data_IF_306135229065
#
_entry.id   IF_306135229065
#
_cell.length_a   1.000
_cell.length_b   1.000
_cell.length_c   1.000
_cell.angle_alpha   90.00
_cell.angle_beta   90.00
_cell.angle_gamma   90.00
#
_symmetry.space_group_name_H-M   'P 1'
#
loop_
_entity.id
_entity.type
_entity.pdbx_description
1 polymer ?
#
# COMPACT_ATOMS: atom_id res chain seq x y z
N UNK A 1 13.00 -8.22 9.64
CA UNK A 1 13.66 -8.17 11.28
C UNK A 1 12.49 -8.09 12.19
N UNK A 2 12.01 -9.21 12.21
CA UNK A 2 11.01 -8.63 13.41
C UNK A 2 11.75 -8.49 14.72
N UNK A 3 11.49 -7.35 15.29
CA UNK A 3 11.73 -7.22 16.97
C UNK A 3 11.05 -8.31 17.56
N UNK A 4 11.81 -9.23 18.75
CA UNK A 4 10.88 -10.00 19.57
C UNK A 4 9.98 -9.11 20.76
N UNK A 5 9.10 -9.75 21.31
CA UNK A 5 8.08 -9.05 21.83
C UNK A 5 8.25 -9.52 23.22
N UNK A 6 9.04 -8.22 23.78
CA UNK A 6 8.75 -8.16 25.68
C UNK A 6 8.07 -7.93 26.12
N UNK A 7 7.58 -8.85 27.44
CA UNK A 7 6.68 -8.95 28.34
C UNK A 7 5.42 -7.39 28.17
N UNK A 8 4.11 -8.15 27.50
CA UNK A 8 2.74 -6.78 27.39
C UNK A 8 2.37 -7.01 28.54
N UNK A 9 1.98 -5.69 29.00
CA UNK A 9 1.15 -5.78 30.57
C UNK A 9 -0.40 -5.13 30.00
N UNK A 10 -1.38 -5.57 30.41
CA UNK A 10 -2.86 -4.69 30.14
C UNK A 10 -2.65 -4.32 31.58
N UNK A 11 -2.67 -2.99 31.43
CA UNK A 11 -2.64 -2.19 32.88
C UNK A 11 -4.37 -0.96 32.57
N UNK A 12 -5.15 -1.55 34.18
CA UNK A 12 -5.87 -0.73 34.46
C UNK A 12 -5.35 0.20 34.89
N UNK A 13 -5.85 1.65 34.97
CA UNK A 13 -5.91 2.89 35.57
C UNK A 13 -6.81 3.62 35.42
N UNK A 14 -8.31 4.38 36.61
CA UNK A 14 -8.88 4.82 36.80
C UNK A 14 -10.47 4.49 35.13
N UNK A 15 -10.78 3.21 35.26
CA UNK A 15 -11.77 3.38 34.21
C UNK A 15 -11.52 3.37 32.93
N UNK A 16 -10.22 3.59 32.57
CA UNK A 16 -9.99 3.95 31.06
C UNK A 16 -9.12 2.57 30.82
N UNK A 17 -9.54 1.44 29.99
CA UNK A 17 -9.03 0.35 29.60
C UNK A 17 -8.25 0.84 28.27
N UNK A 18 -6.72 0.47 28.68
CA UNK A 18 -5.52 1.24 27.70
C UNK A 18 -4.42 -0.48 27.71
N UNK A 19 -4.06 -0.37 26.35
CA UNK A 19 -2.81 -1.32 26.30
C UNK A 19 -1.22 -0.41 26.18
N UNK A 20 -0.73 -1.10 26.67
CA UNK A 20 0.64 -0.24 26.72
C UNK A 20 1.79 -0.96 26.28
N UNK A 21 2.78 -0.58 25.62
CA UNK A 21 4.24 -1.27 25.58
C UNK A 21 5.45 -0.41 25.74
N UNK A 22 5.82 -0.82 26.43
CA UNK A 22 7.08 -0.22 27.03
C UNK A 22 8.76 -0.54 26.51
N UNK A 23 10.34 0.26 26.51
CA UNK A 23 11.11 -0.25 25.97
C UNK A 23 11.06 -0.08 24.56
N UNK A 24 10.20 0.95 23.56
CA UNK A 24 10.41 0.67 22.14
C UNK A 24 11.31 2.07 22.05
N UNK A 25 11.77 1.14 21.40
CA UNK A 25 13.42 1.78 20.03
C UNK A 25 12.71 2.63 18.95
N UNK A 26 12.28 3.30 19.20
CA UNK A 26 11.94 4.62 18.12
C UNK A 26 13.07 5.81 18.45
N UNK A 27 13.76 6.07 18.86
CA UNK A 27 14.21 6.88 19.27
C UNK A 27 13.99 7.98 18.11
N UNK A 28 12.62 8.53 18.47
CA UNK A 28 12.08 9.69 17.35
C UNK A 28 11.74 9.71 15.95
N UNK A 29 12.03 8.40 15.86
CA UNK A 29 11.82 7.98 14.22
C UNK A 29 10.96 6.51 13.90
N UNK A 30 9.54 6.57 13.35
CA UNK A 30 9.17 5.16 13.01
C UNK A 30 7.65 5.43 12.65
N UNK A 31 6.85 4.47 12.88
CA UNK A 31 5.70 4.34 12.19
C UNK A 31 4.73 3.05 13.19
N UNK A 32 3.87 3.30 13.69
CA UNK A 32 3.38 2.66 14.41
C UNK A 32 1.84 2.16 13.42
N UNK A 33 1.03 0.92 13.74
CA UNK A 33 0.11 0.40 13.05
C UNK A 33 -0.58 -0.21 13.70
N UNK A 34 -1.74 -0.08 13.64
CA UNK A 34 -3.08 -0.70 14.25
C UNK A 34 -4.03 -1.51 13.47
N UNK A 35 -3.82 -2.51 13.51
CA UNK A 35 -5.43 -3.42 12.79
C UNK A 35 -5.94 -3.82 13.56
N UNK A 36 -7.61 -3.40 13.53
CA UNK A 36 -8.81 -3.77 14.02
C UNK A 36 -10.21 -3.04 13.65
N UNK A 37 -11.25 -3.59 14.47
CA UNK A 37 -12.16 -3.72 13.76
C UNK A 37 -12.62 -2.86 14.90
N UNK A 38 -12.95 -1.57 14.71
CA UNK A 38 -13.33 -0.88 15.62
C UNK A 38 -14.78 -0.80 16.13
N UNK A 39 -14.86 -1.28 17.89
CA UNK A 39 -16.03 -1.55 18.58
C UNK A 39 -16.28 -0.40 19.51
N UNK A 40 -15.64 0.86 19.27
CA UNK A 40 -15.73 1.94 19.86
C UNK A 40 -16.01 3.25 18.88
N UNK A 41 -15.93 4.74 19.43
CA UNK A 41 -16.59 5.60 18.70
C UNK A 41 -15.13 6.42 18.25
N UNK A 42 -14.39 5.87 19.21
CA UNK A 42 -12.48 6.61 19.32
C UNK A 42 -11.53 5.30 19.32
N UNK A 43 -10.77 5.60 19.18
CA UNK A 43 -8.97 4.92 19.48
C UNK A 43 -8.04 6.20 19.38
N UNK A 44 -7.21 6.06 20.41
CA UNK A 44 -5.95 7.23 21.08
C UNK A 44 -5.16 6.02 20.74
N UNK A 45 -3.88 7.08 20.07
CA UNK A 45 -1.97 6.29 19.69
C UNK A 45 -1.27 7.42 20.43
N UNK A 46 -1.12 6.89 21.68
CA UNK A 46 -0.42 8.24 22.91
C UNK A 46 1.10 7.51 22.76
N UNK A 47 1.63 8.15 22.78
CA UNK A 47 3.33 8.78 22.45
C UNK A 47 4.00 9.42 23.60
N UNK A 48 5.17 8.72 24.71
CA UNK A 48 5.32 9.55 25.93
C UNK A 48 6.83 8.33 26.22
N UNK A 49 7.64 9.55 26.80
CA UNK A 49 8.73 9.02 27.85
C UNK A 49 7.78 8.38 29.56
N UNK A 50 8.25 7.10 29.43
CA UNK A 50 7.54 6.23 30.84
C UNK A 50 7.77 6.83 32.18
N UNK A 51 8.79 8.00 31.94
CA UNK A 51 8.73 9.05 33.39
C UNK A 51 8.20 10.16 33.52
N UNK A 52 7.23 10.96 32.24
CA UNK A 52 6.91 11.98 31.97
C UNK A 52 5.46 11.61 31.70
N UNK A 53 4.53 12.95 31.95
CA UNK A 53 3.62 13.18 31.39
C UNK A 53 2.90 13.68 30.07
N UNK A 54 4.20 14.08 29.81
CA UNK A 54 4.14 14.87 28.50
C UNK A 54 4.32 13.95 27.30
N UNK A 55 3.39 14.20 26.01
CA UNK A 55 3.12 13.83 25.30
C UNK A 55 2.54 13.97 23.86
N UNK A 56 2.63 13.14 22.71
CA UNK A 56 1.71 13.44 21.67
C UNK A 56 1.28 12.19 21.27
N UNK A 57 -0.13 12.17 20.94
CA UNK A 57 -1.20 11.44 20.76
C UNK A 57 -2.00 11.72 18.80
N UNK A 58 -2.19 10.66 18.80
CA UNK A 58 -3.12 10.81 17.32
C UNK A 58 -4.71 10.30 17.99
N UNK A 59 -5.78 11.05 17.86
CA UNK A 59 -6.95 10.74 18.55
C UNK A 59 -7.76 10.26 17.14
N UNK A 60 -8.46 9.58 16.93
CA UNK A 60 -9.20 9.20 15.50
C UNK A 60 -10.49 8.46 16.56
N UNK A 61 -11.63 9.41 15.71
CA UNK A 61 -13.31 9.30 15.82
C UNK A 61 -13.81 8.89 13.97
N UNK A 62 -15.27 9.03 14.88
CA UNK A 62 -16.28 8.93 13.61
C UNK A 62 -16.31 9.79 13.43
N UNK A 63 -15.97 11.24 13.84
CA UNK A 63 -16.06 12.35 13.33
C UNK A 63 -15.27 13.49 13.30
N UNK A 64 -14.43 13.37 13.62
CA UNK A 64 -12.92 13.65 13.18
C UNK A 64 -11.26 12.95 14.00
N UNK A 65 -10.24 13.42 13.42
CA UNK A 65 -9.29 12.96 13.74
C UNK A 65 -8.72 14.01 14.25
N UNK A 66 -7.34 14.07 15.07
CA UNK A 66 -6.42 15.25 15.83
C UNK A 66 -5.26 14.91 16.19
N UNK A 67 -4.08 15.49 16.13
CA UNK A 67 -2.51 15.42 16.66
C UNK A 67 -2.49 16.56 18.06
N UNK A 68 -2.27 15.69 19.05
CA UNK A 68 -2.56 16.71 20.21
C UNK A 68 -0.90 16.46 21.08
N UNK A 69 -0.57 17.55 21.49
CA UNK A 69 0.73 17.25 22.12
C UNK A 69 0.54 17.80 23.40
N UNK A 70 0.76 17.50 24.83
CA UNK A 70 0.79 17.81 25.76
C UNK A 70 2.64 18.36 26.25
N UNK A 71 3.06 18.65 26.56
CA UNK A 71 4.43 19.72 27.21
C UNK A 71 4.44 20.96 28.11
N UNK A 72 4.99 20.66 29.00
CA UNK A 72 4.96 21.44 30.14
C UNK A 72 3.81 21.91 30.94
N UNK A 73 2.89 20.86 31.12
CA UNK A 73 1.23 20.81 31.50
C UNK A 73 0.34 21.79 30.79
N UNK A 74 0.88 21.90 29.29
CA UNK A 74 0.18 22.71 28.45
C UNK A 74 -0.34 21.37 27.36
N UNK A 75 -1.40 21.64 26.71
CA UNK A 75 -2.38 20.78 26.20
C UNK A 75 -2.33 21.58 24.77
N UNK A 76 -2.00 21.36 23.80
CA UNK A 76 -2.11 21.99 22.44
C UNK A 76 -2.72 20.64 21.35
N UNK A 77 -3.53 21.27 20.40
CA UNK A 77 -3.85 20.48 19.34
C UNK A 77 -2.72 21.03 18.19
N UNK A 78 -2.15 20.14 17.43
CA UNK A 78 -1.37 20.83 16.39
C UNK A 78 -2.11 20.68 15.20
N UNK A 79 -2.80 19.71 15.25
CA UNK A 79 -3.58 19.84 13.54
C UNK A 79 -5.12 19.02 14.03
N UNK A 80 -6.08 19.14 13.28
CA UNK A 80 -7.46 18.17 12.88
C UNK A 80 -8.19 18.21 11.72
N UNK A 81 -8.10 17.12 11.31
CA UNK A 81 -9.29 17.06 10.02
C UNK A 81 -10.79 16.25 10.19
N UNK A 82 -11.85 16.53 9.35
CA UNK A 82 -12.83 16.07 9.56
C UNK A 82 -13.29 15.82 8.43
N UNK A 83 -12.21 15.16 7.33
CA UNK A 83 -12.56 14.77 6.00
C UNK A 83 -12.54 13.20 6.63
N UNK A 84 -13.75 12.59 6.23
CA UNK A 84 -14.67 11.98 6.23
C UNK A 84 -13.46 10.15 6.00
N UNK A 85 -12.65 10.31 5.34
CA UNK A 85 -11.45 9.55 4.62
C UNK A 85 -10.72 9.25 6.13
N UNK A 86 -10.64 10.37 6.95
CA UNK A 86 -9.56 9.93 8.03
C UNK A 86 -10.11 9.63 9.51
N UNK A 87 -11.89 9.43 9.21
CA UNK A 87 -12.06 8.84 10.62
C UNK A 87 -12.50 7.45 10.52
N UNK A 88 -12.51 6.67 12.22
CA UNK A 88 -12.76 5.57 12.36
C UNK A 88 -13.88 4.69 11.70
N UNK A 89 -13.15 3.72 10.92
CA UNK A 89 -14.24 2.77 10.58
C UNK A 89 -14.13 2.23 11.75
N UNK A 90 -16.18 1.77 11.62
CA UNK A 90 -16.53 0.88 12.99
C UNK A 90 -17.16 -0.43 12.44
N UNK A 91 -17.68 -0.44 10.88
CA UNK A 91 -17.90 -1.28 9.93
C UNK A 91 -17.27 -2.51 9.40
N UNK A 92 -15.70 -2.09 9.24
CA UNK A 92 -15.08 -3.08 8.63
C UNK A 92 -13.58 -2.94 9.06
N UNK A 93 -12.64 -4.03 9.32
CA UNK A 93 -11.46 -3.59 10.12
C UNK A 93 -10.34 -3.03 8.79
N UNK A 94 -9.85 -2.23 9.85
CA UNK A 94 -8.88 -1.37 8.95
C UNK A 94 -7.34 -1.43 9.54
N UNK A 95 -6.32 -1.30 8.97
CA UNK A 95 -5.15 -0.57 9.47
C UNK A 95 -5.40 1.14 9.69
N UNK A 96 -5.00 1.61 10.88
CA UNK A 96 -4.31 2.68 10.84
C UNK A 96 -2.77 2.88 11.70
N UNK A 97 -2.66 4.13 11.07
CA UNK A 97 -1.37 4.25 11.19
C UNK A 97 -0.46 5.44 11.94
N UNK A 98 0.41 5.59 12.53
CA UNK A 98 0.77 6.85 13.20
C UNK A 98 1.98 7.01 13.10
N UNK A 99 2.66 7.75 12.34
CA UNK A 99 4.27 8.00 11.67
C UNK A 99 4.74 9.12 12.52
N UNK A 100 6.16 8.95 13.22
CA UNK A 100 6.99 10.54 13.77
C UNK A 100 8.16 10.39 12.95
N UNK A 101 8.82 10.96 12.22
CA UNK A 101 9.22 11.49 11.30
C UNK A 101 10.50 12.93 11.88
N UNK A 102 11.38 12.80 12.87
CA UNK A 102 12.16 14.06 13.55
C UNK A 102 13.07 14.17 12.60
N UNK A 103 13.91 13.35 11.53
CA UNK A 103 14.59 14.44 10.87
C UNK A 103 14.41 15.49 9.86
N UNK A 104 12.58 15.12 9.24
CA UNK A 104 12.21 15.95 8.99
C UNK A 104 11.06 16.73 9.78
N UNK A 105 10.62 16.56 11.05
CA UNK A 105 9.99 17.28 11.74
C UNK A 105 8.50 16.89 11.01
N UNK A 106 8.12 15.49 11.00
CA UNK A 106 6.71 15.98 10.47
C UNK A 106 5.93 15.07 11.64
N UNK A 107 4.70 14.84 11.85
CA UNK A 107 4.09 13.67 12.09
C UNK A 107 2.88 13.53 11.30
N UNK A 108 2.53 12.20 10.61
CA UNK A 108 2.01 11.70 9.84
C UNK A 108 1.20 10.55 10.63
N UNK A 109 -0.32 10.84 10.44
CA UNK A 109 -1.34 9.93 10.40
C UNK A 109 -1.86 9.06 8.83
N UNK A 110 -2.20 8.47 8.76
CA UNK A 110 -2.85 7.70 7.38
C UNK A 110 -3.94 5.89 7.80
N UNK A 111 -4.48 5.93 6.98
CA UNK A 111 -5.00 4.54 6.79
C UNK A 111 -5.09 3.51 5.60
N UNK A 112 -4.74 2.19 5.97
CA UNK A 112 -4.31 1.75 4.98
C UNK A 112 -3.07 1.26 5.29
N UNK A 113 -2.84 0.51 4.20
CA UNK A 113 -1.07 0.44 4.22
C UNK A 113 0.22 1.52 4.46
N UNK A 114 0.73 1.33 5.08
CA UNK A 114 1.62 2.15 5.69
C UNK A 114 2.60 2.85 4.35
N UNK A 115 1.29 3.88 3.42
CA UNK A 115 2.23 4.68 2.70
C UNK A 115 2.04 6.14 2.09
N UNK A 116 2.66 6.59 2.17
CA UNK A 116 2.72 8.19 2.10
C UNK A 116 1.46 9.14 1.21
N UNK A 117 0.97 7.97 0.18
CA UNK A 117 -0.58 8.61 -1.00
C UNK A 117 -1.26 8.36 0.30
N UNK A 118 -1.46 7.57 1.33
CA UNK A 118 -2.14 7.33 2.44
C UNK A 118 -2.46 7.95 3.14
N UNK A 119 -1.53 8.88 3.53
CA UNK A 119 -2.24 9.96 4.58
C UNK A 119 -2.58 10.64 4.55
N UNK A 120 -3.77 10.57 5.94
CA UNK A 120 -4.50 11.50 5.47
C UNK A 120 -4.92 13.01 7.04
N UNK A 121 -3.57 13.13 7.35
CA UNK A 121 -3.25 14.12 8.26
C UNK A 121 -1.88 14.14 8.38
N UNK A 122 -1.70 15.76 8.33
CA UNK A 122 -0.31 15.99 8.34
C UNK A 122 0.35 16.63 8.67
N UNK A 123 1.32 16.81 9.93
CA UNK A 123 1.47 18.18 10.81
C UNK A 123 3.41 18.58 10.12
N UNK A 124 3.36 19.16 9.57
CA UNK A 124 4.59 20.41 9.90
C UNK A 124 5.52 20.84 10.89
N UNK A 125 5.61 20.23 12.12
CA UNK A 125 6.21 21.46 13.22
C UNK A 125 6.91 22.23 12.90
N UNK A 126 7.91 22.51 11.85
CA UNK A 126 8.71 23.62 11.31
C UNK A 126 7.30 24.90 11.30
N UNK A 127 6.72 24.43 10.17
CA UNK A 127 5.52 25.41 10.01
C UNK A 127 4.56 25.83 11.04
N UNK A 128 4.15 24.73 11.91
CA UNK A 128 3.50 24.76 13.65
C UNK A 128 4.14 25.72 14.12
N UNK A 129 5.59 26.09 14.93
CA UNK A 129 6.41 26.53 15.43
C UNK A 129 6.12 28.22 14.71
N UNK A 130 6.69 28.01 13.37
CA UNK A 130 6.40 29.29 12.67
C UNK A 130 5.41 30.08 12.52
N UNK A 131 4.10 29.22 12.68
CA UNK A 131 2.59 30.21 12.64
C UNK A 131 2.68 30.88 14.21
N UNK A 132 2.80 29.49 15.41
CA UNK A 132 2.73 30.47 16.49
C UNK A 132 3.48 31.48 16.42
N UNK A 133 4.59 31.62 16.62
CA UNK A 133 5.69 33.01 16.39
C UNK A 133 5.33 34.24 15.75
N UNK A 134 4.68 33.73 14.65
CA UNK A 134 4.17 35.18 14.42
C UNK A 134 2.72 35.56 14.68
N UNK A 135 2.10 35.17 15.35
CA UNK A 135 0.94 35.30 15.73
C UNK A 135 1.15 36.59 16.99
N UNK A 136 2.53 36.09 18.08
CA UNK A 136 3.11 37.02 18.56
C UNK A 136 3.51 38.08 18.35
N UNK A 137 3.49 38.55 17.30
CA UNK A 137 4.23 40.09 16.45
C UNK A 137 3.37 40.86 15.85
N UNK A 138 3.29 42.27 16.63
CA UNK A 138 3.03 43.76 15.73
C UNK A 138 2.97 43.55 14.12
N UNK A 139 2.01 43.99 13.60
CA UNK A 139 1.86 44.00 12.03
C UNK A 139 2.50 45.09 11.62
N UNK A 140 3.68 45.66 11.84
CA UNK A 140 4.42 46.85 11.37
C UNK A 140 6.07 46.01 10.95
N UNK A 141 6.48 46.61 9.75
CA UNK A 141 7.80 46.28 8.88
C UNK A 141 9.17 45.67 9.90
N UNK A 142 9.17 44.74 9.88
CA UNK A 142 10.08 43.82 10.24
C UNK A 142 10.92 44.31 9.67
N UNK A 143 12.63 44.78 10.63
CA UNK A 143 13.87 44.59 10.14
C UNK A 143 14.75 43.31 9.34
N UNK A 144 15.28 43.16 9.01
CA UNK A 144 15.89 42.03 8.70
C UNK A 144 16.62 41.46 10.02
N UNK A 145 17.17 42.17 10.76
CA UNK A 145 17.91 41.70 12.19
C UNK A 145 16.90 40.76 12.91
N UNK A 146 15.33 41.33 12.72
CA UNK A 146 14.09 40.43 13.75
C UNK A 146 13.57 39.24 12.64
N UNK A 147 14.06 39.40 11.62
CA UNK A 147 13.61 38.16 10.76
C UNK A 147 14.73 36.84 11.04
N UNK A 148 16.28 37.23 11.14
CA UNK A 148 17.28 36.43 11.48
C UNK A 148 17.00 36.34 12.72
N UNK A 149 16.87 36.71 13.98
CA UNK A 149 16.30 36.18 15.07
C UNK A 149 15.48 35.39 15.14
N UNK A 150 14.32 35.36 14.59
CA UNK A 150 13.09 34.59 14.35
C UNK A 150 13.69 33.52 13.87
N UNK A 151 14.28 33.34 12.81
CA UNK A 151 14.78 32.18 11.83
C UNK A 151 15.57 31.12 13.38
N UNK A 152 16.49 32.05 13.56
CA UNK A 152 16.89 31.20 14.90
C UNK A 152 16.22 30.79 15.80
N UNK A 153 14.86 31.26 16.31
CA UNK A 153 14.10 30.71 17.62
C UNK A 153 13.33 29.64 17.13
N UNK A 154 13.03 29.67 15.35
CA UNK A 154 12.29 28.52 15.38
C UNK A 154 13.40 27.20 14.90
N UNK A 155 14.63 27.39 14.70
CA UNK A 155 15.54 26.90 14.63
C UNK A 155 15.65 25.89 16.09
N UNK A 156 16.02 26.57 17.33
CA UNK A 156 16.29 26.23 18.55
C UNK A 156 14.66 25.30 18.78
N UNK A 157 13.82 25.69 19.13
CA UNK A 157 12.34 24.98 19.39
C UNK A 157 12.11 23.88 18.55
N UNK A 158 12.31 23.52 17.10
CA UNK A 158 12.66 22.78 16.06
C UNK A 158 13.37 21.64 16.89
N UNK A 159 15.20 22.53 17.01
CA UNK A 159 15.98 21.00 17.78
C UNK A 159 15.56 20.82 19.28
N UNK A 160 14.63 21.19 19.84
CA UNK A 160 14.65 21.16 21.11
C UNK A 160 13.11 19.90 20.90
N UNK A 161 12.22 20.04 20.16
CA UNK A 161 11.53 19.31 19.69
C UNK A 161 11.91 18.14 19.74
N UNK A 162 12.61 17.86 18.55
CA UNK A 162 13.51 16.75 18.04
C UNK A 162 14.13 15.94 19.12
N UNK A 163 14.93 16.71 19.87
CA UNK A 163 15.65 15.94 21.43
C UNK A 163 14.32 15.49 22.05
N UNK A 164 13.58 16.04 22.36
CA UNK A 164 12.39 15.66 23.16
C UNK A 164 11.64 14.09 22.53
N UNK A 165 11.04 14.24 21.31
CA UNK A 165 10.71 13.06 20.48
C UNK A 165 11.46 11.67 20.85
N UNK A 166 12.79 12.38 20.66
CA UNK A 166 13.94 11.07 20.93
C UNK A 166 13.71 10.12 22.00
N UNK A 167 12.94 10.69 23.29
CA UNK A 167 13.00 10.46 24.43
C UNK A 167 12.10 9.09 24.92
N UNK A 168 10.91 9.38 23.87
CA UNK A 168 9.67 8.16 23.51
C UNK A 168 10.25 7.19 23.68
N UNK A 169 10.11 5.94 24.66
CA UNK A 169 10.00 5.01 24.99
C UNK A 169 8.46 4.01 25.21
N UNK A 170 7.44 4.86 25.23
CA UNK A 170 6.36 4.17 25.61
C UNK A 170 5.28 4.25 24.45
N UNK A 171 4.14 3.39 24.49
CA UNK A 171 3.50 3.45 23.54
C UNK A 171 1.87 2.88 23.84
N UNK A 172 1.08 3.81 24.24
CA UNK A 172 -0.46 3.82 25.33
C UNK A 172 -1.44 3.30 24.03
N UNK A 173 -2.07 2.31 23.83
CA UNK A 173 -3.78 2.77 22.79
C UNK A 173 -4.74 2.15 23.53
N UNK A 174 -5.88 3.50 23.45
CA UNK A 174 -6.84 3.43 24.21
C UNK A 174 -7.94 3.25 23.18
N UNK A 175 -9.01 3.32 23.62
CA UNK A 175 -10.35 2.55 23.20
C UNK A 175 -10.52 0.82 22.56
N UNK A 176 -9.40 0.09 22.89
CA UNK A 176 -9.75 -1.12 22.55
C UNK A 176 -10.44 -2.41 22.91
N UNK A 177 -10.62 -2.44 24.35
CA UNK A 177 -11.57 -3.30 25.62
C UNK A 177 -13.10 -3.38 25.08
N UNK A 178 -13.38 -4.46 25.11
CA UNK A 178 -14.90 -4.37 25.32
C UNK A 178 -14.93 -5.09 26.45
N UNK A 179 -16.00 -5.18 27.62
CA UNK A 179 -16.51 -5.81 28.44
C UNK A 179 -17.41 -6.81 28.39
N UNK A 180 -16.66 -8.00 28.57
CA UNK A 180 -17.63 -9.04 28.84
C UNK A 180 -18.10 -9.65 30.04
N UNK A 181 -19.44 -9.90 30.32
CA UNK A 181 -20.25 -10.09 31.09
C UNK A 181 -19.10 -10.68 32.23
N UNK A 182 -18.17 -11.51 32.53
CA UNK A 182 -16.73 -11.64 33.26
C UNK A 182 -15.90 -11.08 33.64
N UNK A 183 -16.17 -10.33 34.74
CA UNK A 183 -15.05 -9.10 34.99
C UNK A 183 -13.77 -9.30 35.04
N UNK A 184 -13.09 -10.42 35.04
CA UNK A 184 -11.57 -10.89 35.35
C UNK A 184 -10.99 -11.66 33.75
N UNK A 185 -11.82 -11.54 32.66
CA UNK A 185 -11.23 -11.67 31.31
C UNK A 185 -11.81 -10.48 30.48
N UNK A 186 -10.31 -9.42 29.93
CA UNK A 186 -10.56 -8.92 28.78
C UNK A 186 -10.09 -9.46 27.81
N UNK A 187 -10.97 -9.04 26.65
CA UNK A 187 -9.85 -9.40 25.27
C UNK A 187 -9.70 -7.41 24.78
N UNK A 188 -8.25 -7.79 24.30
CA UNK A 188 -7.99 -6.48 23.09
C UNK A 188 -8.57 -6.75 21.93
N UNK A 189 -9.39 -6.01 21.29
CA UNK A 189 -9.65 -6.16 20.56
C UNK A 189 -8.81 -5.28 19.24
N UNK A 190 -7.76 -5.58 18.98
CA UNK A 190 -7.09 -5.47 17.69
C UNK A 190 -6.46 -6.43 17.43
N UNK A 191 -6.65 -7.31 16.06
CA UNK A 191 -5.86 -8.44 15.36
C UNK A 191 -4.14 -7.87 14.98
N UNK A 192 -3.63 -6.96 14.59
CA UNK A 192 -2.17 -6.77 14.77
C UNK A 192 -1.72 -5.76 15.02
N UNK A 193 -0.89 -5.42 16.21
CA UNK A 193 0.27 -4.20 16.02
C UNK A 193 0.98 -4.41 15.56
N UNK A 194 2.06 -3.12 14.98
CA UNK A 194 3.18 -3.02 13.80
C UNK A 194 4.01 -2.29 14.18
N UNK A 195 4.92 -2.45 14.37
CA UNK A 195 6.06 -1.80 14.83
C UNK A 195 7.24 -1.48 13.61
N UNK A 196 7.37 -0.26 13.10
CA UNK A 196 8.33 0.10 11.90
C UNK A 196 9.36 1.09 12.14
N UNK A 197 10.80 0.70 12.27
CA UNK A 197 11.92 1.41 12.50
C UNK A 197 11.55 3.22 11.83
N UNK A 198 11.35 3.04 10.68
CA UNK A 198 11.07 3.91 9.73
C UNK A 198 9.65 4.83 9.90
N UNK A 199 10.14 6.04 9.31
CA UNK A 199 9.20 6.97 9.38
C UNK A 199 8.50 6.92 7.64
N UNK A 200 6.94 6.69 7.93
CA UNK A 200 6.39 7.03 6.46
C UNK A 200 7.14 8.56 5.63
N UNK A 201 8.00 8.13 4.67
CA UNK A 201 8.03 9.49 4.02
C UNK A 201 7.69 10.41 2.36
N UNK A 202 8.86 9.18 1.79
CA UNK A 202 7.91 8.57 0.63
C UNK A 202 7.99 6.75 0.15
N UNK A 203 7.06 7.07 -0.68
CA UNK A 203 6.57 5.59 -1.34
C UNK A 203 7.51 4.76 -1.73
N UNK A 204 8.16 3.73 -1.95
CA UNK A 204 8.86 2.87 -2.68
C UNK A 204 8.44 2.90 -4.02
N UNK A 205 9.06 3.26 -5.22
CA UNK A 205 8.59 2.92 -6.67
C UNK A 205 8.00 2.00 -7.24
N UNK A 206 7.02 2.15 -7.48
CA UNK A 206 6.70 1.04 -8.14
C UNK A 206 6.85 0.53 -9.07
N UNK A 207 8.01 1.32 -10.22
CA UNK A 207 8.52 0.99 -11.56
C UNK A 207 10.06 0.15 -10.97
N UNK A 208 10.42 -1.24 -11.48
CA UNK A 208 11.59 -1.63 -11.28
C UNK A 208 12.16 -1.30 -12.64
N UNK A 209 13.61 -0.91 -12.76
CA UNK A 209 14.74 -0.72 -13.52
C UNK A 209 15.97 -1.84 -13.84
N UNK A 210 16.62 -1.81 -14.64
CA UNK A 210 17.91 -2.65 -14.45
C UNK A 210 18.96 -1.48 -13.78
N UNK A 211 19.98 -2.67 -13.08
CA UNK A 211 20.93 -1.75 -12.19
C UNK A 211 21.67 -0.95 -13.18
N UNK A 212 21.61 -1.02 -14.46
CA UNK A 212 22.82 -0.42 -15.18
C UNK A 212 22.13 0.63 -16.11
N UNK A 213 20.79 0.62 -15.91
CA UNK A 213 20.13 1.54 -16.63
C UNK A 213 19.57 3.03 -15.36
N UNK A 214 19.93 2.64 -14.30
CA UNK A 214 20.04 3.62 -12.96
C UNK A 214 20.93 4.98 -13.05
N UNK A 215 20.08 6.07 -13.42
CA UNK A 215 20.72 7.47 -13.69
C UNK A 215 20.87 8.29 -12.07
N UNK A 216 21.41 9.22 -11.71
CA UNK A 216 21.01 10.21 -10.87
C UNK A 216 19.84 10.63 -10.84
N UNK A 217 19.31 11.31 -11.82
CA UNK A 217 18.17 12.11 -12.21
C UNK A 217 17.04 10.77 -12.03
N UNK A 218 17.08 9.85 -12.55
CA UNK A 218 16.07 8.71 -12.28
C UNK A 218 15.36 8.63 -10.52
N UNK A 219 17.26 8.26 -9.74
CA UNK A 219 16.39 8.37 -8.55
C UNK A 219 16.34 9.01 -7.99
N UNK A 220 16.79 10.37 -8.04
CA UNK A 220 16.45 11.67 -7.46
C UNK A 220 14.62 12.47 -7.25
N UNK A 221 14.18 11.67 -8.88
CA UNK A 221 12.97 11.88 -9.00
C UNK A 221 12.11 11.08 -8.28
N UNK A 222 12.46 9.66 -7.73
CA UNK A 222 11.70 8.86 -6.84
C UNK A 222 10.77 8.22 -7.66
N UNK A 223 10.99 7.81 -9.02
CA UNK A 223 10.01 7.29 -10.11
C UNK A 223 10.42 6.06 -10.63
N UNK A 224 11.33 5.33 -9.97
CA UNK A 224 11.94 3.94 -10.26
C UNK A 224 13.05 3.66 -9.15
N UNK A 225 13.17 1.91 -8.55
CA UNK A 225 13.79 1.84 -8.22
C UNK A 225 14.68 0.53 -8.89
N UNK A 226 15.39 0.14 -8.11
CA UNK A 226 16.44 -1.45 -8.68
C UNK A 226 15.60 -2.27 -7.28
N UNK A 227 15.87 -3.78 -8.50
CA UNK A 227 15.41 -5.08 -7.32
C UNK A 227 15.90 -5.71 -6.14
N UNK A 228 17.49 -4.79 -6.11
CA UNK A 228 18.14 -4.81 -4.85
C UNK A 228 17.60 -4.27 -3.62
N UNK A 229 16.74 -2.99 -3.66
CA UNK A 229 15.64 -2.10 -2.88
C UNK A 229 14.37 -3.05 -2.17
N UNK A 230 14.12 -4.14 -3.20
CA UNK A 230 12.85 -4.81 -2.67
C UNK A 230 13.51 -5.81 -1.50
N UNK A 231 12.09 -6.91 -0.90
CA UNK A 231 11.83 -7.64 -0.43
C UNK A 231 12.50 -9.03 -1.57
N UNK A 232 13.05 -10.13 -0.47
CA UNK A 232 13.84 -11.34 -0.86
C UNK A 232 12.91 -12.06 -2.29
N UNK A 233 11.63 -11.74 -1.31
CA UNK A 233 10.57 -12.80 -2.18
C UNK A 233 10.35 -11.71 -3.39
N UNK A 234 10.17 -10.69 -3.67
CA UNK A 234 10.21 -9.97 -4.85
C UNK A 234 11.68 -9.80 -6.14
N UNK A 235 12.79 -10.35 -5.22
CA UNK A 235 13.82 -10.12 -5.83
C UNK A 235 13.95 -11.51 -6.90
N UNK A 236 13.47 -12.82 -6.35
CA UNK A 236 13.23 -14.46 -6.51
C UNK A 236 12.12 -14.19 -7.58
N UNK A 237 11.71 -13.36 -7.42
CA UNK A 237 10.42 -13.21 -9.01
C UNK A 237 11.06 -12.74 -10.41
N UNK A 238 11.19 -11.07 -9.21
CA UNK A 238 11.96 -10.27 -10.99
C UNK A 238 13.34 -11.33 -11.49
N UNK A 239 14.06 -12.22 -10.92
CA UNK A 239 14.94 -12.73 -11.89
C UNK A 239 14.10 -13.80 -12.69
N UNK A 240 13.01 -14.48 -12.04
CA UNK A 240 12.60 -15.50 -13.44
C UNK A 240 11.46 -14.62 -14.14
N UNK A 241 11.90 -13.47 -14.64
CA UNK A 241 10.91 -12.66 -15.34
C UNK A 241 11.29 -11.93 -16.11
N UNK A 242 12.75 -11.15 -15.74
CA UNK A 242 12.53 -9.81 -16.24
C UNK A 242 13.69 -9.99 -17.36
N UNK A 243 14.26 -11.24 -17.77
CA UNK A 243 14.83 -11.97 -19.26
C UNK A 243 14.69 -11.16 -20.44
N UNK A 244 15.43 -10.57 -21.16
CA UNK A 244 14.51 -9.93 -22.24
C UNK A 244 14.48 -11.43 -23.32
N UNK A 245 14.58 -12.56 -23.21
CA UNK A 245 14.18 -13.69 -23.73
C UNK A 245 12.94 -13.58 -23.18
N UNK A 246 11.90 -13.53 -22.84
CA UNK A 246 11.10 -13.71 -21.64
C UNK A 246 10.05 -12.55 -23.04
N UNK A 247 9.93 -12.75 -24.16
CA UNK A 247 8.80 -12.52 -25.08
C UNK A 247 7.92 -13.21 -25.55
N UNK A 248 6.55 -12.07 -25.54
CA UNK A 248 5.58 -12.66 -26.25
C UNK A 248 6.04 -13.44 -28.41
N UNK A 249 6.36 -12.60 -29.07
CA UNK A 249 7.18 -12.86 -29.87
C UNK A 249 8.25 -14.05 -29.89
N UNK A 250 7.88 -15.18 -29.98
CA UNK A 250 9.02 -16.19 -30.57
C UNK A 250 9.92 -16.37 -31.42
N UNK A 251 10.39 -17.33 -31.62
CA UNK A 251 11.60 -17.96 -32.21
C UNK A 251 10.60 -18.26 -33.49
N UNK A 252 9.19 -19.37 -33.20
CA UNK A 252 8.91 -20.39 -34.08
C UNK A 252 7.35 -19.83 -34.51
N UNK A 253 7.10 -18.38 -33.57
CA UNK A 253 5.70 -17.58 -34.33
C UNK A 253 5.75 -16.19 -33.65
N UNK A 254 6.66 -15.45 -34.66
CA UNK A 254 7.06 -14.17 -34.21
C UNK A 254 6.30 -13.19 -34.72
N UNK A 255 5.13 -13.40 -35.05
CA UNK A 255 4.15 -12.42 -35.19
C UNK A 255 3.49 -12.88 -34.09
N UNK A 256 3.56 -13.44 -33.26
CA UNK A 256 2.45 -13.89 -31.91
C UNK A 256 1.65 -12.61 -31.31
N UNK A 257 2.03 -11.52 -30.84
CA UNK A 257 1.64 -10.46 -30.02
C UNK A 257 0.89 -9.77 -31.20
N UNK A 258 0.84 -9.34 -32.85
CA UNK A 258 -0.20 -9.05 -33.81
C UNK A 258 -1.54 -10.31 -34.25
N UNK A 259 -0.66 -11.32 -34.07
CA UNK A 259 -1.73 -12.22 -33.92
C UNK A 259 -2.77 -12.60 -33.36
N UNK A 260 -2.63 -12.27 -31.75
CA UNK A 260 -3.62 -11.93 -31.01
C UNK A 260 -4.21 -10.95 -30.66
N UNK A 261 -3.39 -9.49 -31.31
CA UNK A 261 -4.38 -8.61 -31.84
C UNK A 261 -5.46 -8.12 -32.47
N UNK A 262 -5.05 -9.30 -33.83
CA UNK A 262 -6.12 -9.40 -34.55
C UNK A 262 -7.25 -10.06 -34.32
N UNK A 263 -7.23 -11.18 -33.46
CA UNK A 263 -7.76 -12.30 -32.51
C UNK A 263 -8.70 -11.62 -32.21
N UNK A 264 -8.42 -10.18 -31.43
CA UNK A 264 -9.22 -9.49 -30.27
C UNK A 264 -9.93 -8.99 -31.35
N UNK A 265 -9.87 -8.41 -32.34
CA UNK A 265 -10.05 -7.03 -33.33
C UNK A 265 -11.23 -7.87 -34.20
N UNK A 266 -11.08 -9.55 -34.50
CA UNK A 266 -12.21 -10.14 -35.38
C UNK A 266 -13.32 -10.81 -34.71
N UNK A 267 -14.48 -10.15 -35.00
CA UNK A 267 -15.74 -10.98 -34.41
C UNK A 267 -15.84 -12.73 -34.34
N UNK A 268 -14.92 -13.09 -35.24
CA UNK A 268 -15.07 -14.32 -35.61
C UNK A 268 -13.62 -15.01 -34.44
N UNK A 269 -12.78 -14.18 -34.17
CA UNK A 269 -11.74 -14.81 -33.40
C UNK A 269 -11.66 -15.42 -32.01
N UNK A 270 -10.86 -16.39 -31.77
CA UNK A 270 -11.06 -16.96 -30.71
C UNK A 270 -11.00 -15.73 -28.99
N UNK A 271 -9.89 -15.01 -29.28
CA UNK A 271 -9.90 -13.74 -28.00
C UNK A 271 -11.52 -12.92 -28.24
N UNK A 272 -11.71 -12.45 -29.26
CA UNK A 272 -13.01 -11.66 -29.19
C UNK A 272 -14.15 -12.68 -28.94
N UNK A 273 -14.26 -13.92 -29.14
CA UNK A 273 -15.65 -14.82 -28.46
C UNK A 273 -15.35 -15.01 -27.35
N UNK A 274 -14.07 -14.92 -26.66
CA UNK A 274 -14.00 -15.18 -25.23
C UNK A 274 -14.15 -13.94 -24.31
N UNK A 275 -13.54 -13.08 -24.92
CA UNK A 275 -13.92 -11.56 -24.06
C UNK A 275 -15.41 -11.45 -24.27
N UNK A 276 -15.80 -11.56 -25.39
CA UNK A 276 -17.42 -11.67 -25.19
C UNK A 276 -18.11 -12.64 -24.40
N UNK A 277 -17.75 -13.77 -23.93
CA UNK A 277 -18.53 -14.76 -23.19
C UNK A 277 -18.19 -14.06 -22.10
N UNK A 278 -17.07 -13.40 -21.11
CA UNK A 278 -16.54 -12.81 -19.83
C UNK A 278 -17.29 -11.97 -19.45
N UNK A 279 -17.83 -10.84 -20.69
CA UNK A 279 -18.62 -9.47 -20.36
C UNK A 279 -19.84 -9.72 -20.53
N UNK A 280 -20.66 -11.22 -20.65
CA UNK A 280 -21.39 -11.59 -19.88
C UNK A 280 -22.17 -10.69 -18.88
N UNK A 281 -22.84 -9.93 -18.78
CA UNK A 281 -23.46 -9.50 -17.43
C UNK A 281 -22.56 -8.51 -16.47
N UNK A 282 -21.26 -8.00 -16.98
CA UNK A 282 -20.59 -7.26 -16.83
C UNK A 282 -19.74 -6.00 -18.12
N UNK A 283 -19.13 -4.97 -17.28
CA UNK A 283 -18.96 -3.54 -18.53
C UNK A 283 -18.05 -5.26 -19.43
N UNK A 284 -18.02 -4.85 -20.95
CA UNK A 284 -17.12 -5.38 -21.86
C UNK A 284 -15.73 -4.72 -21.22
N UNK A 285 -15.62 -3.31 -21.18
CA UNK A 285 -14.03 -3.08 -20.73
C UNK A 285 -13.88 -3.89 -19.80
N UNK A 286 -14.27 -4.20 -18.42
CA UNK A 286 -13.88 -4.63 -17.12
C UNK A 286 -13.15 -6.00 -18.05
N UNK A 287 -12.58 -6.72 -18.88
CA UNK A 287 -12.56 -7.42 -18.83
C UNK A 287 -10.76 -7.67 -19.57
N UNK A 288 -10.30 -9.38 -19.14
CA UNK A 288 -9.36 -9.29 -19.97
C UNK A 288 -8.88 -11.17 -20.04
N UNK A 289 -8.00 -11.41 -20.68
CA UNK A 289 -7.42 -12.69 -21.20
C UNK A 289 -6.55 -13.39 -20.26
N UNK A 290 -6.58 -14.61 -18.92
CA UNK A 290 -5.75 -15.20 -18.16
C UNK A 290 -5.27 -16.41 -19.29
N UNK A 291 -3.41 -16.65 -19.04
CA UNK A 291 -3.26 -17.98 -19.74
C UNK A 291 -2.05 -18.13 -18.93
N UNK A 292 -2.30 -19.46 -18.52
CA UNK A 292 -1.49 -20.04 -17.10
C UNK A 292 0.05 -20.77 -17.93
N UNK A 293 0.77 -20.43 -17.76
CA UNK A 293 2.33 -20.63 -17.88
C UNK A 293 3.08 -21.58 -16.88
N UNK A 294 2.82 -22.92 -16.93
CA UNK A 294 3.55 -23.99 -16.25
C UNK A 294 2.63 -24.74 -15.60
N UNK A 295 3.22 -25.37 -14.44
CA UNK A 295 1.81 -25.54 -13.64
C UNK A 295 1.62 -25.01 -12.60
N UNK A 296 0.43 -25.47 -11.39
CA UNK A 296 0.49 -24.98 -10.19
C UNK A 296 1.56 -25.44 -9.30
N UNK A 297 2.09 -24.94 -8.14
CA UNK A 297 3.41 -25.57 -7.61
C UNK A 297 2.62 -25.68 -5.89
N UNK A 298 1.29 -24.85 -6.03
CA UNK A 298 0.68 -24.46 -4.67
C UNK A 298 1.31 -23.39 -3.84
N UNK A 299 2.31 -22.76 -4.36
CA UNK A 299 2.85 -21.29 -3.77
C UNK A 299 2.40 -20.00 -4.29
N UNK A 300 1.61 -20.00 -4.81
CA UNK A 300 0.19 -18.74 -4.90
C UNK A 300 -1.11 -19.09 -5.12
N UNK A 301 -2.10 -18.16 -5.20
CA UNK A 301 -3.37 -18.56 -5.70
C UNK A 301 -3.36 -19.26 -7.11
N UNK A 302 -3.46 -20.02 -7.18
CA UNK A 302 -3.15 -20.94 -8.76
C UNK A 302 -1.97 -21.24 -9.30
N UNK A 303 -1.87 -21.50 -10.64
CA UNK A 303 -0.56 -21.51 -11.29
C UNK A 303 0.03 -19.58 -10.82
N UNK A 304 1.47 -20.01 -10.42
CA UNK A 304 2.24 -18.78 -10.28
C UNK A 304 2.28 -17.61 -11.62
N UNK A 305 2.62 -18.24 -12.71
CA UNK A 305 3.38 -17.50 -13.97
C UNK A 305 1.47 -17.02 -14.87
N UNK A 306 0.78 -16.12 -14.91
CA UNK A 306 0.12 -15.64 -15.61
C UNK A 306 0.17 -14.57 -16.80
N UNK A 307 0.48 -14.78 -17.75
CA UNK A 307 0.49 -14.15 -19.02
C UNK A 307 -1.50 -13.21 -19.34
N UNK A 308 -1.33 -12.40 -18.58
CA UNK A 308 -2.20 -11.53 -18.74
C UNK A 308 -2.75 -10.46 -20.11
N UNK A 309 -3.68 -10.52 -21.00
CA UNK A 309 -4.24 -9.60 -22.52
C UNK A 309 -5.19 -8.84 -22.28
N UNK A 310 -4.84 -8.04 -22.43
CA UNK A 310 -5.90 -6.39 -22.31
C UNK A 310 -6.28 -5.78 -23.47
N UNK A 311 -7.20 -5.67 -24.02
CA UNK A 311 -7.30 -5.03 -25.39
C UNK A 311 -7.17 -3.79 -25.08
N UNK A 312 -7.60 -3.04 -26.12
CA UNK A 312 -7.47 -1.45 -25.77
C UNK A 312 -8.49 -0.91 -25.15
N UNK A 313 -8.45 -0.06 -23.76
CA UNK A 313 -9.30 0.03 -22.94
C UNK A 313 -9.54 -0.52 -22.50
N UNK A 314 -9.21 -1.78 -22.01
CA UNK A 314 -9.91 -3.10 -20.92
C UNK A 314 -9.15 -2.64 -19.69
N UNK A 315 -9.66 -2.80 -18.66
CA UNK A 315 -8.77 -2.52 -17.24
C UNK A 315 -9.39 -3.81 -16.38
N UNK A 316 -8.67 -3.61 -15.27
CA UNK A 316 -9.14 -5.02 -14.15
C UNK A 316 -10.14 -4.10 -13.29
N UNK A 317 -11.45 -4.76 -12.29
CA UNK A 317 -11.87 -4.11 -11.02
C UNK A 317 -10.62 -3.49 -9.82
N UNK A 318 -10.80 -3.29 -8.88
CA UNK A 318 -9.85 -2.57 -8.40
C UNK A 318 -10.41 -3.73 -7.21
N UNK A 319 -9.07 -4.17 -6.69
CA UNK A 319 -8.73 -5.37 -5.86
C UNK A 319 -7.58 -5.75 -5.51
N UNK A 320 -7.64 -6.32 -4.25
CA UNK A 320 -6.61 -6.80 -3.24
C UNK A 320 -5.73 -8.57 -3.53
N UNK A 321 -4.83 -8.28 -3.62
CA UNK A 321 -3.86 -9.46 -3.76
C UNK A 321 -3.35 -9.88 -2.46
N UNK A 322 -4.14 -10.36 -1.35
CA UNK A 322 -4.23 -10.90 -0.34
C UNK A 322 -2.80 -10.81 0.35
N UNK A 323 -2.39 -10.35 -0.04
CA UNK A 323 -0.73 -10.11 1.30
C UNK A 323 0.45 -10.75 0.32
N UNK A 324 0.42 -11.25 -0.99
CA UNK A 324 1.13 -11.99 -1.99
C UNK A 324 1.78 -10.72 -2.34
N UNK A 325 3.67 -11.83 -2.93
CA UNK A 325 4.34 -10.62 -3.83
C UNK A 325 4.18 -11.19 -5.21
N UNK A 326 4.31 -10.35 -5.84
CA UNK A 326 3.63 -10.38 -7.24
C UNK A 326 5.24 -9.33 -7.88
N UNK A 327 5.49 -9.72 -9.38
CA UNK A 327 6.43 -8.86 -10.05
C UNK A 327 5.47 -9.00 -11.75
N UNK A 328 5.37 -7.54 -11.93
CA UNK A 328 4.45 -7.73 -13.14
C UNK A 328 5.41 -7.38 -14.57
N UNK A 329 5.74 -7.78 -15.55
CA UNK A 329 6.58 -7.97 -16.61
C UNK A 329 5.66 -7.15 -17.59
N UNK A 330 6.53 -5.70 -18.36
CA UNK A 330 5.75 -4.57 -19.08
C UNK A 330 6.58 -3.53 -18.73
N UNK A 331 6.52 -2.70 -17.93
CA UNK A 331 7.20 -1.91 -17.50
C UNK A 331 7.60 -2.18 -16.54
N UNK A 332 8.01 -3.22 -16.19
CA UNK A 332 8.34 -3.94 -14.81
C UNK A 332 7.96 -3.18 -13.27
N UNK A 333 6.63 -3.90 -13.10
CA UNK A 333 6.53 -3.46 -11.61
C UNK A 333 6.25 -4.62 -10.57
N UNK A 334 6.25 -4.29 -9.09
CA UNK A 334 6.52 -5.17 -7.95
C UNK A 334 4.37 -4.70 -6.77
N UNK A 335 4.59 -5.91 -6.23
CA UNK A 335 3.59 -5.71 -5.62
C UNK A 335 4.58 -6.58 -4.14
N UNK A 336 3.87 -6.03 -3.07
CA UNK A 336 4.48 -6.82 -1.60
C UNK A 336 3.47 -7.12 -0.37
N UNK A 337 3.62 -7.86 -0.04
CA UNK A 337 2.81 -7.72 1.28
C UNK A 337 2.71 -6.34 2.10
N UNK A 338 3.04 -5.23 1.86
CA UNK A 338 2.84 -3.80 2.36
C UNK A 338 2.96 -2.82 1.15
N UNK A 339 3.15 -3.14 -0.02
CA UNK A 339 3.14 -2.16 -1.15
C UNK A 339 2.37 -2.17 -2.46
N UNK A 340 1.80 -1.82 -2.55
CA UNK A 340 0.55 -1.61 -3.74
C UNK A 340 -0.25 -3.06 -4.11
N UNK A 341 -0.52 -3.82 -2.58
CA UNK A 341 -2.01 -4.43 -2.94
C UNK A 341 -3.14 -4.26 -3.10
N UNK A 342 -3.44 -2.85 -3.05
CA UNK A 342 -4.56 -2.36 -3.43
C UNK A 342 -4.77 -1.96 -5.06
N UNK A 343 -4.91 -1.93 -5.98
CA UNK A 343 -4.49 -1.08 -7.35
C UNK A 343 -5.75 -2.07 -8.50
N UNK A 344 -6.06 -1.39 -9.55
CA UNK A 344 -6.42 -1.47 -10.57
C UNK A 344 -5.70 -0.99 -11.57
N UNK A 345 -5.28 -2.12 -13.10
CA UNK A 345 -4.64 -1.81 -14.24
C UNK A 345 -5.46 -1.74 -15.17
N UNK A 346 -5.19 -0.65 -16.18
CA UNK A 346 -6.06 -0.24 -17.04
C UNK A 346 -4.74 -0.36 -18.34
N UNK A 347 -5.63 -0.79 -19.57
CA UNK A 347 -4.55 -0.33 -20.94
C UNK A 347 -4.92 0.99 -21.64
N UNK A 348 -4.18 1.80 -21.55
CA UNK A 348 -4.63 3.11 -21.91
C UNK A 348 -3.90 3.52 -23.61
N UNK A 349 -3.41 2.45 -23.97
CA UNK A 349 -3.25 2.61 -25.49
C UNK A 349 -4.31 2.20 -26.20
N UNK A 350 -4.16 2.50 -27.87
CA UNK A 350 -5.11 1.93 -29.01
C UNK A 350 -4.68 0.31 -29.28
N UNK A 351 -4.00 -0.13 -28.40
CA UNK A 351 -3.53 -1.35 -29.28
C UNK A 351 -3.61 -2.77 -28.07
N UNK A 352 -3.74 -3.92 -28.09
CA UNK A 352 -3.33 -4.85 -27.24
C UNK A 352 -2.04 -4.75 -26.29
N UNK A 353 -2.74 -4.69 -24.93
CA UNK A 353 -1.03 -4.60 -24.22
C UNK A 353 -1.19 -6.04 -23.52
N UNK A 354 0.02 -6.49 -23.07
CA UNK A 354 0.18 -7.47 -22.44
C UNK A 354 1.49 -7.77 -21.11
N UNK A 355 0.85 -8.71 -20.50
CA UNK A 355 2.01 -8.74 -19.04
C UNK A 355 1.56 -9.89 -18.73
N UNK A 356 3.53 -10.54 -17.92
CA UNK A 356 3.60 -11.12 -17.24
C UNK A 356 3.53 -11.07 -15.82
N UNK A 357 2.36 -11.74 -15.35
CA UNK A 357 2.58 -11.67 -13.87
C UNK A 357 2.73 -12.87 -13.24
N UNK A 358 3.75 -12.35 -12.24
CA UNK A 358 4.47 -13.83 -11.54
C UNK A 358 4.42 -13.34 -10.09
N UNK A 359 3.50 -14.31 -9.28
CA UNK A 359 2.79 -14.15 -8.01
C UNK A 359 3.35 -15.74 -7.18
N UNK A 360 3.80 -14.98 -5.82
CA UNK A 360 3.82 -15.97 -4.43
C UNK A 360 3.58 -15.91 -3.36
N UNK A 361 3.27 -16.51 -2.47
CA UNK A 361 3.16 -16.43 -0.87
C UNK A 361 4.17 -16.12 -0.29
N UNK A 362 4.61 -15.13 0.65
CA UNK A 362 5.02 -14.75 1.58
C UNK A 362 6.12 -16.28 2.36
N UNK A 363 7.53 -15.98 2.25
CA UNK A 363 8.08 -16.99 2.94
C UNK A 363 8.03 -17.60 4.43
N UNK A 364 6.85 -16.83 5.09
CA UNK A 364 6.51 -16.68 5.89
C UNK A 364 4.89 -16.60 6.29
N UNK A 365 4.22 -16.76 5.57
CA UNK A 365 2.48 -16.93 5.19
C UNK A 365 2.68 -18.49 5.79
N UNK A 366 1.61 -18.22 6.51
CA UNK A 366 0.85 -19.51 7.28
C UNK A 366 -0.36 -20.10 6.54
N UNK A 367 -0.90 -18.50 6.56
CA UNK A 367 -2.61 -18.49 5.72
C UNK A 367 -2.36 -18.65 4.35
N UNK A 368 -2.13 -19.70 3.29
CA UNK A 368 -2.74 -19.52 1.63
C UNK A 368 -3.86 -19.70 1.40
N UNK A 369 -4.29 -18.46 1.15
CA UNK A 369 -5.83 -17.97 0.99
C UNK A 369 -6.07 -18.18 -0.74
N UNK A 370 -6.61 -18.65 -1.41
CA UNK A 370 -6.88 -19.16 -2.52
C UNK A 370 -7.37 -18.48 -3.55
N UNK A 371 -7.68 -16.91 -3.19
CA UNK A 371 -8.55 -15.97 -3.88
C UNK A 371 -8.16 -14.77 -3.75
N UNK A 372 -8.37 -13.79 -4.81
CA UNK A 372 -8.25 -12.65 -4.84
C UNK A 372 -9.46 -11.91 -4.29
N UNK A 373 -9.43 -10.65 -3.91
CA UNK A 373 -10.93 -9.72 -3.30
C UNK A 373 -11.01 -8.90 -4.36
N UNK A 374 -12.05 -8.23 -5.02
CA UNK A 374 -11.92 -7.29 -5.50
C UNK A 374 -13.65 -6.51 -5.12
N UNK A 375 -13.29 -5.15 -5.38
CA UNK A 375 -15.10 -4.20 -5.41
C UNK A 375 -15.45 -4.29 -6.31
N UNK A 376 -16.88 -4.64 -6.07
CA UNK A 376 -17.46 -4.96 -6.97
C UNK A 376 -18.27 -3.53 -7.68
N UNK A 377 -18.39 -2.39 -8.06
CA UNK A 377 -19.24 -0.97 -8.39
C UNK A 377 -20.56 -1.29 -8.26
N UNK A 378 -21.07 -2.41 -8.71
CA UNK A 378 -22.65 -2.71 -9.04
C UNK A 378 -23.50 -2.58 -8.24
N UNK A 379 -23.13 -3.70 -7.02
CA UNK A 379 -23.81 -4.08 -5.34
C UNK A 379 -22.54 -3.47 -4.47
N UNK A 380 -21.78 -2.31 -4.22
CA UNK A 380 -20.95 -1.96 -3.62
C UNK A 380 -20.08 -2.67 -2.63
N UNK A 381 -19.45 -4.03 -3.08
CA UNK A 381 -19.21 -5.08 -2.11
C UNK A 381 -18.15 -5.62 -2.83
N UNK A 382 -16.98 -6.05 -1.59
CA UNK A 382 -16.13 -6.71 -1.69
C UNK A 382 -16.16 -8.35 -2.28
N UNK A 383 -15.84 -9.21 -2.94
CA UNK A 383 -16.14 -9.93 -3.30
C UNK A 383 -15.17 -11.01 -3.54
N UNK A 384 -15.19 -12.35 -3.89
CA UNK A 384 -13.96 -13.35 -4.13
C UNK A 384 -13.55 -13.30 -5.09
N UNK A 385 -12.32 -13.28 -5.95
CA UNK A 385 -12.12 -13.84 -7.08
C UNK A 385 -11.37 -15.29 -7.28
N UNK A 386 -11.72 -16.18 -7.59
CA UNK A 386 -10.43 -17.73 -7.81
C UNK A 386 -10.17 -17.19 -9.25
N UNK A 387 -8.55 -17.12 -9.20
CA UNK A 387 -7.96 -16.81 -10.26
C UNK A 387 -8.00 -18.34 -11.08
N UNK A 388 -8.79 -18.22 -12.38
CA UNK A 388 -8.88 -19.21 -13.39
C UNK A 388 -7.88 -18.85 -14.58
N UNK A 389 -8.15 -19.66 -15.42
CA UNK A 389 -7.01 -19.94 -16.67
C UNK A 389 -7.75 -19.64 -17.91
N UNK A 390 -7.99 -18.99 -18.91
CA UNK A 390 -8.84 -19.04 -19.89
C UNK A 390 -8.30 -20.55 -20.74
N UNK A 391 -6.57 -20.02 -20.78
CA UNK A 391 -6.37 -21.23 -21.78
C UNK A 391 -4.44 -21.22 -21.17
N UNK A 392 -4.14 -22.71 -21.16
CA UNK A 392 -2.62 -23.36 -20.90
C UNK A 392 -1.86 -22.15 -22.02
N UNK A 393 -0.42 -21.71 -22.13
CA UNK A 393 -0.39 -20.94 -22.79
C UNK A 393 0.38 -22.15 -24.10
N UNK A 394 0.93 -23.20 -23.87
CA UNK A 394 0.76 -23.86 -24.84
C UNK A 394 -0.02 -24.49 -25.91
N UNK A 395 -1.60 -23.80 -24.90
CA UNK A 395 -2.83 -24.63 -25.97
C UNK A 395 -3.17 -23.07 -26.52
N UNK A 396 -3.37 -22.06 -25.91
CA UNK A 396 -3.49 -20.41 -26.60
C UNK A 396 -2.62 -20.43 -27.93
N UNK A 397 -0.99 -20.58 -27.55
CA UNK A 397 0.01 -19.85 -28.52
C UNK A 397 -0.63 -21.03 -30.08
N UNK A 398 -0.51 -22.73 -29.68
CA UNK A 398 -1.96 -23.67 -31.17
C UNK A 398 -2.92 -22.91 -31.37
N UNK A 399 -3.23 -22.35 -30.61
CA UNK A 399 -5.20 -21.76 -30.95
C UNK A 399 -4.95 -20.81 -32.31
N UNK A 400 -3.71 -19.37 -31.54
CA UNK A 400 -3.61 -18.74 -32.11
C UNK A 400 -2.77 -18.61 -33.51
N UNK A 401 -1.93 -19.54 -33.30
CA UNK A 401 -1.02 -19.70 -34.48
C UNK A 401 -1.93 -20.78 -35.59
N UNK A 402 -3.05 -21.39 -35.48
CA UNK A 402 -3.98 -22.60 -36.28
C UNK A 402 -4.95 -21.04 -36.82
N UNK A 403 -5.53 -20.03 -36.08
CA UNK A 403 -6.44 -18.68 -36.77
C UNK A 403 -5.37 -17.96 -37.41
N UNK A 404 -4.36 -17.68 -37.20
CA UNK A 404 -3.25 -16.34 -37.84
C UNK A 404 -3.08 -17.36 -39.17
N UNK A 405 -2.49 -19.06 -39.59
CA UNK A 405 -2.58 -19.44 -40.64
C UNK A 405 -3.67 -19.49 -41.50
N UNK A 406 -4.81 -19.36 -41.00
CA UNK A 406 -6.10 -19.42 -41.65
C UNK A 406 -6.48 -17.93 -42.02
N UNK A 407 -5.79 -16.71 -41.71
CA UNK A 407 -6.40 -15.57 -42.47
C UNK A 407 -5.87 -15.19 -43.69
N UNK A 408 -4.66 -15.97 -43.24
CA UNK A 408 -3.69 -15.95 -44.98
C UNK A 408 -4.30 -16.66 -45.94
N UNK A 409 -4.81 -17.46 -45.49
CA UNK A 409 -5.89 -18.67 -46.77
C UNK A 409 -6.83 -18.09 -47.37
N UNK A 410 -7.85 -17.18 -46.34
CA UNK A 410 -8.61 -15.94 -46.91
C UNK A 410 -8.28 -15.11 -47.60
N UNK A 411 -6.83 -14.61 -47.34
CA UNK A 411 -6.88 -12.89 -48.46
C UNK A 411 -6.01 -14.08 -49.12
N UNK A 412 -5.44 -14.92 -49.92
CA UNK A 412 -4.97 -15.31 -51.34
C UNK A 412 -5.96 -15.94 -52.18
N UNK A 413 -7.26 -16.08 -51.83
CA UNK A 413 -8.21 -16.68 -52.73
C UNK A 413 -9.22 -15.19 -52.82
N UNK A 414 -8.95 -14.30 -52.90
CA UNK A 414 -9.63 -13.24 -53.67
C UNK A 414 -8.92 -12.94 -54.85
#
# INVERSE_FOLDING_TARGET
MHIFYRAYYLCRVNDTDYYRINDLTLHGQGTIGLELQATKDSICIKLNQSTSDDFISLDIGTNRACILMRKDNKEVKLDKTTDRKAFLNTEMKQLYWFSLDRKNYFLRYGIGPMQSLLTVLSVDFKKYIKDLLQKDLPQNDLSQNDLSQQDQKIKDQVEEYGKWIKKFDNVTVRGLVTRQENPSVYQVNFSKLTFWPLPVTVDLPPNIIKCEDATLEGLELGKVTVIDNLPEECQKLYWNIASDNISLNTHDFPDFALAIEHSIRNNEGICYKKLEEKAKGKNPEETYLRVTLGQDQGNSPGAPFVLEIWPSGHYSPVHKHADYFAVIKGEITWISNKFYQIHQLKNKTDKMCATLQYYQYGNKDEDHYENFKYFDSKDDKIKNFKPESDWTFAEFKKLIMKEWKQSFRKDSSV
#
